data_IF_258664645958
#
_entry.id   IF_258664645958
#
_cell.length_a   1.000
_cell.length_b   1.000
_cell.length_c   1.000
_cell.angle_alpha   90.00
_cell.angle_beta   90.00
_cell.angle_gamma   90.00
#
_symmetry.space_group_name_H-M   'P 1'
#
loop_
_entity.id
_entity.type
_entity.pdbx_description
1 polymer ?
#
# COMPACT_ATOMS: atom_id res chain seq x y z
N UNK A 1 14.06 -32.80 3.92
CA UNK A 1 13.70 -32.11 2.75
C UNK A 1 14.73 -30.66 2.73
N UNK A 2 15.06 -30.26 2.19
CA UNK A 2 16.48 -29.57 2.33
C UNK A 2 15.61 -28.01 2.45
N UNK A 3 15.81 -27.69 3.62
CA UNK A 3 15.52 -25.77 4.13
C UNK A 3 16.76 -25.28 3.71
N UNK A 4 16.90 -24.82 2.28
CA UNK A 4 17.88 -23.45 1.75
C UNK A 4 17.61 -22.36 2.42
N UNK A 5 18.67 -22.56 3.66
CA UNK A 5 18.59 -20.77 4.59
C UNK A 5 18.37 -19.67 3.26
N UNK A 6 17.27 -18.52 3.72
CA UNK A 6 17.42 -17.31 2.76
C UNK A 6 18.85 -16.86 2.45
N UNK A 7 19.68 -16.94 3.30
CA UNK A 7 21.17 -16.67 3.68
C UNK A 7 21.69 -17.10 1.97
N UNK A 8 21.32 -18.28 1.34
CA UNK A 8 21.53 -18.62 0.22
C UNK A 8 21.01 -17.82 -0.94
N UNK A 9 19.88 -17.23 -0.97
CA UNK A 9 19.02 -16.20 -1.72
C UNK A 9 19.71 -14.72 -1.59
N UNK A 10 20.12 -14.36 -0.19
CA UNK A 10 20.42 -13.26 0.09
C UNK A 10 21.66 -13.37 0.15
N UNK A 11 22.91 -13.17 -0.76
CA UNK A 11 24.44 -13.05 -0.78
C UNK A 11 24.93 -12.44 1.16
N UNK A 12 25.25 -13.25 1.54
CA UNK A 12 25.21 -13.18 3.09
C UNK A 12 25.93 -11.55 3.30
N UNK A 13 25.32 -10.73 3.36
CA UNK A 13 25.48 -9.25 3.76
C UNK A 13 26.68 -9.26 4.44
N UNK A 14 27.71 -8.81 4.56
CA UNK A 14 28.75 -8.86 5.40
C UNK A 14 28.45 -7.64 6.94
N UNK A 15 27.45 -6.94 6.50
CA UNK A 15 26.92 -5.66 7.20
C UNK A 15 25.56 -5.52 7.03
N UNK A 16 24.79 -5.98 8.28
CA UNK A 16 23.00 -5.83 8.10
C UNK A 16 23.34 -5.07 9.37
N UNK A 17 22.66 -2.88 8.68
CA UNK A 17 22.63 -1.94 9.27
C UNK A 17 20.51 -2.39 9.79
N UNK A 18 20.48 -2.34 11.17
CA UNK A 18 18.86 -1.26 11.02
C UNK A 18 18.82 0.09 10.68
N UNK A 19 17.99 0.14 10.04
CA UNK A 19 18.01 1.70 9.56
C UNK A 19 17.43 2.28 10.52
N UNK A 20 18.43 3.03 11.41
CA UNK A 20 18.05 3.84 12.53
C UNK A 20 18.66 5.22 12.04
N UNK A 21 17.44 6.28 11.54
CA UNK A 21 16.93 7.35 11.85
C UNK A 21 17.08 7.36 13.29
N UNK A 22 17.98 7.91 14.06
CA UNK A 22 18.41 8.90 15.29
C UNK A 22 16.77 9.40 15.75
N UNK A 23 16.01 8.77 16.22
CA UNK A 23 14.84 8.65 16.87
C UNK A 23 13.87 10.14 16.16
N UNK A 24 13.07 9.88 14.81
CA UNK A 24 11.45 10.99 15.11
C UNK A 24 11.36 10.94 16.37
N UNK A 25 10.99 12.20 16.26
CA UNK A 25 10.26 13.25 17.60
C UNK A 25 9.04 12.33 17.15
N UNK A 26 8.31 11.50 15.68
CA UNK A 26 7.20 11.32 15.93
C UNK A 26 6.52 10.11 16.67
N UNK A 27 5.79 10.65 17.62
CA UNK A 27 5.23 9.71 18.39
C UNK A 27 4.53 8.22 17.87
N UNK A 28 4.69 7.22 18.16
CA UNK A 28 4.09 5.91 17.80
C UNK A 28 2.64 6.27 17.55
N UNK A 29 1.84 7.20 18.65
CA UNK A 29 0.26 7.78 18.89
C UNK A 29 0.37 8.57 17.55
N UNK A 30 1.13 9.67 17.32
CA UNK A 30 0.50 10.44 16.11
C UNK A 30 0.34 9.26 14.74
N UNK A 31 1.47 8.72 14.41
CA UNK A 31 1.06 7.63 13.77
C UNK A 31 -0.17 6.96 13.72
N UNK A 32 0.03 5.94 14.87
CA UNK A 32 -1.64 5.61 14.94
C UNK A 32 -2.72 5.94 15.04
N UNK A 33 -2.89 7.74 15.33
CA UNK A 33 -3.84 8.47 14.77
C UNK A 33 -4.05 8.69 13.64
N UNK A 34 -3.15 9.24 13.06
CA UNK A 34 -3.40 9.31 11.21
C UNK A 34 -3.60 8.07 10.75
N UNK A 35 -3.14 6.81 10.65
CA UNK A 35 -3.73 6.15 9.95
C UNK A 35 -5.34 5.83 10.36
N UNK A 36 -5.14 5.69 11.92
CA UNK A 36 -6.58 5.70 12.06
C UNK A 36 -7.88 6.40 11.29
N UNK A 37 -7.14 7.69 11.03
CA UNK A 37 -7.90 9.08 10.55
C UNK A 37 -8.22 8.46 8.55
N UNK A 38 -6.86 8.27 8.38
CA UNK A 38 -6.62 7.92 6.85
C UNK A 38 -7.78 7.12 6.45
N UNK A 39 -8.17 5.93 7.19
CA UNK A 39 -8.78 4.60 7.13
C UNK A 39 -9.95 4.81 7.51
N UNK A 40 -10.75 5.69 8.43
CA UNK A 40 -12.15 5.25 9.21
C UNK A 40 -12.47 6.91 9.14
N UNK A 41 -12.22 8.04 8.92
CA UNK A 41 -12.16 9.19 8.80
C UNK A 41 -12.53 10.26 7.99
N UNK A 42 -10.73 9.55 7.05
CA UNK A 42 -10.99 10.73 5.55
C UNK A 42 -11.99 11.10 5.24
N UNK A 43 -12.79 12.01 5.06
CA UNK A 43 -13.74 12.75 4.24
C UNK A 43 -13.35 12.59 2.98
N UNK A 44 -12.14 12.75 2.39
CA UNK A 44 -11.84 12.40 1.03
C UNK A 44 -12.15 11.67 0.04
N UNK A 45 -12.97 11.80 -1.04
CA UNK A 45 -13.18 10.85 -1.74
C UNK A 45 -12.24 10.70 -3.08
N UNK A 46 -11.22 9.99 -2.82
CA UNK A 46 -10.26 9.57 -4.22
C UNK A 46 -11.29 9.09 -5.81
N UNK A 47 -10.32 9.87 -6.85
CA UNK A 47 -10.82 9.68 -7.90
C UNK A 47 -11.08 8.02 -7.96
N UNK A 48 -9.61 7.27 -7.42
CA UNK A 48 -9.66 5.64 -7.72
C UNK A 48 -9.23 5.17 -5.85
N UNK A 49 -10.06 4.47 -5.07
CA UNK A 49 -9.75 4.15 -4.26
C UNK A 49 -8.03 3.49 -3.94
N UNK A 50 -7.34 2.57 -4.69
CA UNK A 50 -6.38 2.41 -4.62
C UNK A 50 -5.23 3.64 -4.60
N UNK A 51 -5.68 5.24 -4.83
CA UNK A 51 -5.16 6.46 -3.82
C UNK A 51 -4.55 6.05 -2.42
N UNK A 52 -6.09 5.62 -1.81
CA UNK A 52 -5.69 5.53 0.05
C UNK A 52 -4.45 4.64 0.04
N UNK A 53 -4.41 3.75 -0.64
CA UNK A 53 -3.28 2.31 -0.46
C UNK A 53 -2.28 2.99 -0.94
N UNK A 54 -1.66 3.47 -1.85
CA UNK A 54 -0.33 4.33 -2.52
C UNK A 54 -0.52 5.22 -1.83
N UNK A 55 -1.08 6.45 -1.28
CA UNK A 55 -0.20 7.66 -0.04
C UNK A 55 0.13 7.10 1.57
N UNK A 56 -1.37 5.84 2.05
CA UNK A 56 -0.38 5.28 2.85
C UNK A 56 0.84 4.27 2.85
N UNK A 57 0.71 3.77 1.78
CA UNK A 57 2.30 3.05 1.68
C UNK A 57 3.51 4.07 1.47
N UNK A 58 3.42 4.97 0.95
CA UNK A 58 4.37 5.98 0.65
C UNK A 58 4.43 6.93 2.18
N UNK A 59 3.57 6.60 2.88
CA UNK A 59 3.93 7.26 4.19
C UNK A 59 4.63 6.40 5.09
N UNK A 60 4.49 4.98 4.84
CA UNK A 60 4.95 4.00 5.53
C UNK A 60 6.27 3.79 5.51
N UNK A 61 6.29 3.97 4.59
CA UNK A 61 7.92 3.76 3.40
C UNK A 61 9.15 4.68 3.93
N UNK A 62 8.19 6.27 4.29
CA UNK A 62 9.07 7.45 4.63
C UNK A 62 9.06 6.98 5.68
N UNK A 63 8.08 6.40 6.68
CA UNK A 63 8.57 6.12 8.12
C UNK A 63 9.73 4.76 8.41
N UNK A 64 9.32 4.05 7.89
CA UNK A 64 9.96 2.42 8.16
C UNK A 64 11.63 2.99 7.87
N UNK A 65 11.14 3.36 6.39
CA UNK A 65 13.37 3.60 5.46
C UNK A 65 13.65 4.72 5.97
N UNK A 66 12.80 5.86 6.24
CA UNK A 66 13.68 6.81 6.02
C UNK A 66 13.84 7.70 4.30
N UNK A 67 13.15 6.65 3.71
CA UNK A 67 13.24 7.20 2.12
C UNK A 67 12.63 8.64 1.59
N UNK A 68 13.63 9.66 1.25
CA UNK A 68 12.66 11.06 1.35
C UNK A 68 11.81 10.40 0.15
N UNK A 69 10.08 10.68 -0.50
CA UNK A 69 9.59 10.31 -1.36
C UNK A 69 10.50 10.64 -2.93
N UNK A 70 10.93 12.07 -3.05
CA UNK A 70 11.86 12.35 -4.31
C UNK A 70 13.02 11.68 -4.54
N UNK A 71 13.64 11.14 -3.72
CA UNK A 71 15.11 9.81 -3.73
C UNK A 71 14.57 8.59 -4.16
N UNK A 72 13.83 8.30 -3.17
CA UNK A 72 13.15 6.11 -3.53
C UNK A 72 12.17 6.53 -4.86
N UNK A 73 11.77 7.69 -4.94
CA UNK A 73 10.47 7.74 -6.03
C UNK A 73 10.39 8.34 -7.38
N UNK A 74 11.79 9.10 -7.72
CA UNK A 74 11.92 9.89 -8.80
C UNK A 74 12.06 9.22 -9.63
N UNK A 75 12.40 8.09 -10.07
CA UNK A 75 12.51 7.00 -11.55
C UNK A 75 11.55 5.85 -10.72
N UNK A 76 11.01 6.24 -9.55
CA UNK A 76 10.15 5.16 -9.78
C UNK A 76 10.32 3.79 -8.76
N UNK A 77 9.22 3.02 -8.40
CA UNK A 77 9.49 1.71 -7.63
C UNK A 77 8.62 0.69 -8.49
N UNK A 78 9.23 0.17 -9.10
CA UNK A 78 8.97 -1.50 -9.85
C UNK A 78 8.90 -2.34 -9.15
N UNK A 79 7.91 -3.58 -9.66
CA UNK A 79 8.13 -4.68 -9.51
C UNK A 79 9.33 -5.36 -9.09
N UNK A 80 9.92 -5.03 -10.54
CA UNK A 80 10.96 -5.45 -10.55
C UNK A 80 12.08 -5.33 -9.78
N UNK A 81 12.02 -4.56 -8.93
CA UNK A 81 12.63 -3.70 -8.23
C UNK A 81 12.36 -4.23 -6.32
N UNK A 82 11.87 -5.68 -6.26
CA UNK A 82 10.85 -5.74 -5.26
C UNK A 82 10.84 -7.62 -5.45
N UNK A 83 10.54 -8.51 -4.39
CA UNK A 83 10.70 -9.62 -3.83
C UNK A 83 10.20 -9.80 -2.72
N UNK A 84 9.04 -10.95 -2.57
CA UNK A 84 8.25 -11.34 -1.36
C UNK A 84 8.98 -12.44 -1.23
N UNK A 85 8.90 -12.86 -0.04
CA UNK A 85 9.07 -14.01 0.64
C UNK A 85 7.78 -14.62 2.01
N UNK A 86 7.87 -15.37 1.65
CA UNK A 86 6.21 -16.77 3.10
C UNK A 86 7.83 -16.79 3.59
N UNK A 87 7.17 -17.08 5.17
CA UNK A 87 7.81 -18.14 6.15
C UNK A 87 7.09 -18.05 7.23
N UNK A 88 7.22 -18.95 7.93
CA UNK A 88 6.60 -19.78 9.30
C UNK A 88 7.31 -19.50 10.00
N UNK A 89 6.51 -18.41 11.01
CA UNK A 89 7.67 -17.73 12.26
C UNK A 89 6.39 -17.59 13.66
N UNK A 90 6.43 -18.15 15.00
CA UNK A 90 5.93 -17.88 15.97
C UNK A 90 4.55 -18.32 16.00
N UNK A 91 4.45 -19.52 15.31
CA UNK A 91 2.59 -20.30 14.51
C UNK A 91 2.45 -19.92 13.58
N UNK A 92 2.41 -18.80 13.02
CA UNK A 92 1.75 -17.99 11.87
C UNK A 92 2.47 -17.72 10.48
N UNK A 93 2.08 -17.31 9.29
CA UNK A 93 2.52 -17.45 8.37
C UNK A 93 2.91 -15.66 8.31
N UNK A 94 4.59 -15.36 7.73
CA UNK A 94 5.16 -14.26 7.89
C UNK A 94 5.58 -13.60 6.43
N UNK A 95 5.31 -12.30 6.32
CA UNK A 95 5.64 -11.94 4.44
C UNK A 95 6.72 -11.05 5.06
N UNK A 96 7.61 -11.08 4.08
CA UNK A 96 9.33 -10.38 4.12
C UNK A 96 8.61 -9.83 2.67
N UNK A 97 8.95 -8.62 2.48
CA UNK A 97 9.21 -7.34 1.36
C UNK A 97 10.69 -7.24 1.24
N UNK A 98 11.13 -7.45 0.35
CA UNK A 98 12.69 -7.30 0.12
C UNK A 98 12.69 -5.72 -1.38
N UNK A 99 12.88 -5.04 -0.83
CA UNK A 99 13.04 -3.72 -1.78
C UNK A 99 14.67 -3.62 -2.21
N UNK A 100 14.96 -3.45 -3.56
CA UNK A 100 16.49 -3.32 -3.81
C UNK A 100 16.28 -1.54 -4.28
N UNK A 101 17.05 -1.24 -3.75
CA UNK A 101 17.04 0.93 -3.79
C UNK A 101 18.29 0.60 -4.55
N UNK A 102 18.68 0.79 -6.51
CA UNK A 102 19.39 1.49 -7.40
C UNK A 102 19.19 3.11 -7.36
N UNK A 103 20.20 3.37 -7.44
CA UNK A 103 20.66 4.91 -7.93
C UNK A 103 20.48 4.77 -9.64
N UNK A 104 19.51 4.72 -10.22
CA UNK A 104 19.43 4.60 -12.16
C UNK A 104 20.34 6.16 -12.58
N UNK A 105 20.14 7.26 -12.14
CA UNK A 105 20.70 8.54 -12.26
C UNK A 105 22.56 8.72 -12.07
N UNK A 106 22.86 7.65 -11.24
CA UNK A 106 24.05 7.52 -10.76
C UNK A 106 24.67 6.94 -12.69
N UNK A 107 25.48 8.24 -13.18
CA UNK A 107 26.12 7.88 -14.77
C UNK A 107 27.16 6.43 -14.60
N UNK A 108 26.92 5.86 -15.47
CA UNK A 108 27.47 4.73 -15.80
C UNK A 108 28.87 4.30 -15.37
N UNK A 109 29.62 5.36 -14.70
CA UNK A 109 31.26 5.06 -14.59
C UNK A 109 31.60 4.97 -13.18
N UNK A 110 30.62 5.14 -12.17
CA UNK A 110 30.59 4.76 -10.95
C UNK A 110 30.17 3.40 -10.58
N UNK A 111 30.26 2.49 -9.63
CA UNK A 111 29.89 1.13 -9.53
C UNK A 111 28.54 1.13 -8.55
N UNK A 112 27.35 0.49 -9.48
CA UNK A 112 26.03 0.70 -9.16
C UNK A 112 25.85 0.22 -7.38
N UNK A 113 26.08 0.82 -6.61
CA UNK A 113 25.87 1.03 -5.23
C UNK A 113 24.36 0.37 -4.89
N UNK A 114 24.16 -1.12 -4.66
CA UNK A 114 22.79 -1.52 -4.83
C UNK A 114 22.45 -1.87 -3.30
N UNK A 115 21.34 -0.75 -2.75
CA UNK A 115 20.98 -1.09 -1.05
C UNK A 115 20.11 -2.54 -1.32
N UNK A 116 19.65 -2.78 -0.36
CA UNK A 116 18.66 -4.23 -0.29
C UNK A 116 18.10 -3.71 0.83
N UNK A 117 16.73 -3.63 1.18
CA UNK A 117 15.64 -3.83 1.98
C UNK A 117 15.01 -4.65 2.29
N UNK A 118 14.67 -4.81 4.01
CA UNK A 118 13.59 -5.55 4.33
C UNK A 118 12.93 -5.01 5.01
N UNK A 119 11.88 -5.54 4.43
CA UNK A 119 10.36 -5.09 5.56
C UNK A 119 9.38 -6.30 5.94
N UNK A 120 8.97 -6.28 7.19
CA UNK A 120 8.37 -7.80 7.66
C UNK A 120 6.96 -7.11 7.56
N UNK A 121 6.08 -7.87 7.48
CA UNK A 121 4.79 -7.90 7.96
C UNK A 121 4.72 -7.60 9.42
N UNK A 122 3.23 -6.88 9.80
CA UNK A 122 3.53 -6.52 11.52
C UNK A 122 1.70 -6.68 11.73
N UNK A 123 1.22 -8.28 11.73
CA UNK A 123 0.14 -9.00 11.96
C UNK A 123 -1.15 -8.12 13.29
N UNK A 124 -0.30 -7.84 14.25
CA UNK A 124 -0.61 -6.90 15.03
C UNK A 124 -1.71 -5.57 14.69
N UNK A 125 -1.20 -5.37 13.62
CA UNK A 125 -0.63 -3.41 13.78
C UNK A 125 -0.81 -3.13 11.67
N UNK A 126 -1.72 -4.04 11.20
CA UNK A 126 -2.12 -3.97 9.86
C UNK A 126 -2.80 -2.66 9.42
N UNK A 127 -3.33 -1.86 9.69
CA UNK A 127 -3.24 -0.17 9.58
C UNK A 127 -1.93 0.39 9.19
N UNK A 128 -1.00 -0.32 10.03
CA UNK A 128 0.34 0.46 10.12
C UNK A 128 1.43 -0.41 8.89
N UNK A 129 1.20 -1.24 8.07
CA UNK A 129 1.14 -2.59 7.66
C UNK A 129 1.82 -2.28 6.37
N UNK A 130 3.17 -1.63 5.89
CA UNK A 130 3.63 -1.40 4.75
C UNK A 130 3.51 -3.02 3.63
N UNK A 131 3.79 -3.74 4.50
CA UNK A 131 3.62 -5.06 3.26
C UNK A 131 2.16 -5.56 3.15
N UNK A 132 1.67 -5.31 3.72
CA UNK A 132 -0.12 -5.72 3.43
C UNK A 132 -0.50 -4.88 2.42
N UNK A 133 0.16 -2.64 1.96
CA UNK A 133 -0.13 -2.51 1.54
C UNK A 133 0.68 -3.32 0.06
N UNK A 134 1.57 -3.00 0.19
CA UNK A 134 2.53 -3.63 -0.95
C UNK A 134 1.91 -4.94 -2.09
N UNK A 135 1.42 -5.78 -0.80
CA UNK A 135 1.01 -7.09 -1.22
C UNK A 135 -0.01 -7.09 -2.02
N UNK A 136 -1.22 -5.81 -2.03
CA UNK A 136 -2.60 -5.86 -2.00
C UNK A 136 -2.12 -5.16 -3.33
N UNK A 137 -1.42 -4.42 -3.76
CA UNK A 137 -1.47 -3.88 -4.96
C UNK A 137 -0.27 -4.67 -6.04
N UNK A 138 0.54 -5.44 -5.54
CA UNK A 138 0.74 -6.38 -5.99
C UNK A 138 -0.57 -7.33 -6.75
N UNK A 139 -1.06 -7.96 -5.50
CA UNK A 139 -2.26 -8.97 -6.15
C UNK A 139 -3.31 -8.02 -7.20
N UNK A 140 -3.64 -6.84 -7.28
CA UNK A 140 -4.59 -6.58 -7.99
C UNK A 140 -3.95 -5.89 -9.36
N UNK A 141 -2.75 -6.05 -9.41
CA UNK A 141 -2.24 -5.78 -10.63
C UNK A 141 -1.63 -7.07 -11.56
N UNK A 142 -2.49 -8.20 -10.70
CA UNK A 142 -1.97 -9.67 -11.28
C UNK A 142 -0.54 -9.75 -11.63
N UNK A 143 0.38 -9.00 -10.60
CA UNK A 143 1.98 -9.71 -10.28
C UNK A 143 2.10 -10.60 -10.10
N UNK A 144 1.87 -11.44 -8.67
CA UNK A 144 1.96 -12.40 -7.92
C UNK A 144 1.58 -13.62 -9.13
N UNK A 145 2.02 -14.62 -9.83
CA UNK A 145 1.74 -15.77 -10.26
C UNK A 145 0.90 -16.79 -9.30
N UNK A 146 -0.08 -17.19 -9.63
CA UNK A 146 -0.55 -18.40 -9.28
C UNK A 146 -1.57 -18.11 -8.39
N UNK A 147 -2.27 -16.59 -8.23
CA UNK A 147 -3.25 -15.79 -7.52
C UNK A 147 -4.43 -14.86 -8.44
N UNK A 148 -5.32 -15.30 -8.65
CA UNK A 148 -6.35 -15.38 -9.24
C UNK A 148 -7.72 -14.66 -8.51
N UNK A 149 -7.57 -15.40 -7.35
CA UNK A 149 -8.68 -15.23 -6.39
C UNK A 149 -8.77 -15.43 -5.21
N UNK A 150 -9.85 -15.48 -4.17
CA UNK A 150 -9.80 -15.24 -3.01
C UNK A 150 -9.17 -16.65 -2.18
N UNK A 151 -9.51 -17.99 -2.92
CA UNK A 151 -9.16 -19.08 -2.37
C UNK A 151 -7.46 -19.18 -2.62
N UNK A 152 -6.50 -18.35 -3.52
CA UNK A 152 -5.54 -18.86 -4.32
C UNK A 152 -4.67 -18.09 -3.34
N UNK A 153 -5.36 -16.98 -2.52
CA UNK A 153 -4.45 -16.04 -1.21
C UNK A 153 -4.66 -16.99 0.08
N UNK A 154 -5.88 -17.73 0.48
CA UNK A 154 -5.50 -18.71 1.43
C UNK A 154 -4.58 -19.90 1.47
N UNK A 155 -4.75 -20.43 0.31
CA UNK A 155 -3.62 -21.21 -0.25
C UNK A 155 -2.12 -20.71 0.49
N UNK A 156 -2.11 -19.69 0.17
CA UNK A 156 -0.38 -19.16 0.17
C UNK A 156 0.13 -19.90 1.89
N UNK A 157 -0.97 -19.59 2.86
CA UNK A 157 -0.69 -19.92 4.22
C UNK A 157 -0.24 -21.51 4.61
N UNK A 158 -0.87 -22.35 3.62
CA UNK A 158 -1.13 -23.83 3.79
C UNK A 158 0.20 -24.28 3.40
N UNK A 159 0.83 -23.81 1.73
CA UNK A 159 2.33 -23.60 1.11
C UNK A 159 3.18 -23.66 1.81
N UNK A 160 3.45 -22.64 2.99
CA UNK A 160 4.28 -21.75 3.66
C UNK A 160 4.60 -22.78 5.29
N UNK A 161 3.95 -23.62 5.54
CA UNK A 161 3.83 -24.39 6.40
C UNK A 161 4.83 -25.44 6.44
N UNK A 162 4.76 -26.09 4.85
CA UNK A 162 6.03 -27.11 4.91
C UNK A 162 7.07 -26.65 4.11
N UNK A 163 7.36 -25.39 4.01
CA UNK A 163 8.49 -25.22 3.36
C UNK A 163 9.15 -23.79 4.43
N UNK A 164 10.07 -23.73 4.93
CA UNK A 164 10.95 -23.11 5.29
C UNK A 164 11.19 -21.29 5.26
N UNK A 165 11.00 -21.39 3.69
CA UNK A 165 11.57 -20.14 2.75
C UNK A 165 10.67 -20.42 1.48
N UNK A 166 9.28 -20.07 1.23
CA UNK A 166 8.82 -19.73 -0.23
C UNK A 166 8.92 -18.25 -0.55
N UNK A 167 9.36 -18.27 -1.98
CA UNK A 167 9.71 -16.97 -2.58
C UNK A 167 8.10 -16.97 -3.09
N UNK A 168 7.52 -16.00 -3.24
CA UNK A 168 6.16 -15.60 -4.42
C UNK A 168 6.93 -15.26 -5.81
N UNK A 169 6.26 -16.19 -6.81
CA UNK A 169 6.98 -16.47 -8.49
C UNK A 169 5.75 -15.04 -8.56
N UNK A 170 6.85 -14.14 -9.29
CA UNK A 170 6.17 -12.82 -10.25
C UNK A 170 5.70 -13.67 -11.43
N UNK A 171 4.98 -12.62 -12.07
CA UNK A 171 5.13 -12.80 -13.80
C UNK A 171 5.42 -12.15 -14.54
N UNK A 172 6.42 -12.62 -15.28
CA UNK A 172 7.62 -11.44 -16.34
C UNK A 172 7.06 -10.60 -16.48
N UNK A 173 5.97 -10.80 -17.67
CA UNK A 173 4.74 -9.54 -18.25
C UNK A 173 4.89 -8.09 -17.30
N UNK A 174 4.69 -8.86 -16.00
CA UNK A 174 4.09 -7.52 -15.21
C UNK A 174 5.04 -6.82 -14.14
N UNK A 175 6.64 -7.31 -14.44
CA UNK A 175 7.90 -6.96 -13.43
C UNK A 175 8.40 -5.04 -13.79
N UNK A 176 7.50 -5.00 -15.18
CA UNK A 176 8.07 -3.25 -15.48
C UNK A 176 6.78 -2.68 -15.12
N UNK A 177 5.82 -2.75 -14.44
CA UNK A 177 4.84 -2.07 -13.74
C UNK A 177 5.18 -1.18 -12.79
N UNK A 178 4.96 0.27 -13.08
CA UNK A 178 5.72 0.85 -11.55
C UNK A 178 4.42 0.24 -10.17
N UNK A 179 4.61 0.13 -8.95
CA UNK A 179 3.76 0.24 -7.57
C UNK A 179 2.75 0.84 -7.58
N UNK A 180 3.61 2.33 -7.94
CA UNK A 180 2.36 3.34 -7.79
C UNK A 180 2.08 3.92 -8.89
N UNK A 181 1.09 3.37 -8.91
CA UNK A 181 0.67 4.28 -10.32
C UNK A 181 -0.59 5.08 -10.76
N UNK A 182 -0.64 6.17 -11.55
CA UNK A 182 -1.46 7.11 -11.64
C UNK A 182 -2.70 6.42 -12.48
N UNK A 183 -3.99 7.19 -12.70
CA UNK A 183 -5.01 7.14 -13.55
C UNK A 183 -4.44 7.19 -14.96
N UNK A 184 -5.08 6.66 -15.94
CA UNK A 184 -5.16 6.94 -17.68
C UNK A 184 -5.85 8.72 -17.59
N UNK A 185 -5.47 9.04 -18.74
CA UNK A 185 -6.10 10.32 -18.71
C UNK A 185 -7.41 10.24 -19.14
N UNK A 186 -7.98 11.17 -18.40
CA UNK A 186 -9.34 10.62 -18.43
C UNK A 186 -10.54 9.03 -18.14
N UNK A 187 -9.99 8.31 -17.94
CA UNK A 187 -10.10 7.33 -17.44
C UNK A 187 -10.12 6.68 -15.67
N UNK A 188 -11.02 6.14 -15.11
CA UNK A 188 -10.69 5.82 -13.69
C UNK A 188 -9.60 4.08 -13.57
N UNK A 189 -9.03 4.02 -14.84
CA UNK A 189 -8.64 3.29 -14.43
C UNK A 189 -6.84 3.28 -14.79
N UNK A 190 -6.47 2.26 -14.02
CA UNK A 190 -5.10 2.42 -13.66
C UNK A 190 -4.28 2.22 -14.83
N UNK A 191 -2.82 2.95 -15.16
CA UNK A 191 -2.09 3.89 -16.11
C UNK A 191 -0.88 2.60 -16.27
N UNK A 192 -0.54 1.68 -16.97
CA UNK A 192 1.31 1.38 -16.36
C UNK A 192 2.08 2.66 -16.42
N UNK A 193 1.71 3.88 -16.43
CA UNK A 193 2.53 4.86 -15.88
C UNK A 193 2.74 5.10 -13.98
N UNK A 194 4.26 5.78 -14.17
CA UNK A 194 4.30 6.23 -12.77
C UNK A 194 3.85 7.23 -12.43
N UNK A 195 3.30 7.07 -10.73
CA UNK A 195 2.47 8.33 -10.30
C UNK A 195 3.71 9.35 -10.31
N UNK A 196 3.63 10.94 -10.79
CA UNK A 196 4.28 11.77 -10.16
C UNK A 196 5.02 12.02 -8.66
N UNK A 197 6.41 12.42 -8.54
CA UNK A 197 6.41 12.66 -6.49
C UNK A 197 6.05 13.70 -6.24
N UNK A 198 5.64 14.97 -7.17
CA UNK A 198 5.48 15.89 -6.46
C UNK A 198 3.95 15.50 -6.44
N UNK A 199 3.24 14.85 -7.36
CA UNK A 199 1.68 14.83 -7.09
C UNK A 199 1.40 13.65 -5.63
N UNK A 200 2.24 12.73 -5.72
CA UNK A 200 2.33 12.23 -4.07
C UNK A 200 2.57 12.67 -3.20
N UNK A 201 3.74 14.13 -3.16
CA UNK A 201 4.01 14.55 -2.10
C UNK A 201 2.51 15.31 -2.07
N UNK A 202 1.81 16.04 -2.63
CA UNK A 202 1.04 16.73 -2.49
C UNK A 202 -0.63 15.62 -1.71
N UNK A 203 -0.39 15.10 -2.32
CA UNK A 203 -1.57 13.76 -1.60
C UNK A 203 -1.51 13.80 -0.23
N UNK A 204 0.05 13.09 -0.10
CA UNK A 204 0.15 13.67 1.06
C UNK A 204 0.22 14.56 2.46
N UNK A 205 0.78 15.16 1.80
CA UNK A 205 0.57 16.82 2.11
C UNK A 205 -0.57 16.97 2.98
N UNK A 206 -1.75 17.06 2.20
CA UNK A 206 -3.11 17.44 2.36
C UNK A 206 -3.69 15.86 3.17
N UNK A 207 -3.46 15.20 3.34
CA UNK A 207 -3.68 13.64 4.07
C UNK A 207 -3.58 14.09 5.74
N UNK A 208 -2.36 14.69 6.25
CA UNK A 208 -1.73 15.46 7.04
C UNK A 208 -2.41 16.91 7.36
N UNK A 209 -2.89 17.52 6.52
CA UNK A 209 -3.41 18.29 7.31
C UNK A 209 -4.52 18.50 7.05
N UNK A 210 -5.34 17.54 6.66
CA UNK A 210 -6.94 17.45 6.96
C UNK A 210 -6.97 16.67 8.41
N UNK A 211 -5.72 15.54 8.81
CA UNK A 211 -5.39 14.80 9.69
C UNK A 211 -5.25 15.67 11.09
N UNK A 212 -4.56 16.94 10.83
CA UNK A 212 -4.46 17.85 12.18
C UNK A 212 -3.01 17.30 12.83
N UNK A 213 -2.38 16.73 11.11
CA UNK A 213 -0.83 16.80 11.74
C UNK A 213 -0.06 17.21 11.06
N UNK A 214 0.27 18.59 10.27
CA UNK A 214 1.37 18.92 9.99
C UNK A 214 2.60 19.26 10.32
N UNK A 215 2.40 19.37 11.37
CA UNK A 215 3.83 19.15 12.77
C UNK A 215 4.67 17.75 12.57
N UNK A 216 3.35 16.70 12.48
CA UNK A 216 3.74 15.47 12.04
C UNK A 216 4.74 15.51 11.10
N UNK A 217 4.17 15.70 9.59
CA UNK A 217 5.15 15.51 8.14
C UNK A 217 6.37 16.11 8.42
N UNK A 218 5.87 17.77 8.94
CA UNK A 218 7.13 18.78 8.67
C UNK A 218 8.09 17.75 9.55
N UNK A 219 8.26 17.07 10.33
CA UNK A 219 8.88 16.50 11.29
C UNK A 219 9.55 15.06 11.01
N UNK A 220 8.66 14.60 10.21
CA UNK A 220 9.20 13.64 9.32
C UNK A 220 10.34 13.37 8.20
N UNK A 221 9.55 14.72 7.42
CA UNK A 221 10.64 14.95 6.46
C UNK A 221 11.55 15.21 7.05
N UNK A 222 12.18 16.70 7.49
CA UNK A 222 13.48 17.02 8.19
C UNK A 222 14.38 15.98 8.84
N UNK A 223 13.35 14.90 9.68
CA UNK A 223 14.30 13.73 9.69
C UNK A 223 14.86 12.86 8.41
N UNK A 224 14.29 12.70 7.87
CA UNK A 224 14.45 12.01 6.35
C UNK A 224 15.80 13.07 5.95
N UNK A 225 15.75 14.01 5.99
CA UNK A 225 16.38 14.87 5.30
C UNK A 225 17.95 15.11 5.96
N UNK A 226 18.03 14.57 7.24
CA UNK A 226 18.97 14.71 8.28
C UNK A 226 19.57 12.98 8.13
N UNK A 227 18.64 12.14 8.13
CA UNK A 227 19.46 10.79 7.52
C UNK A 227 20.06 11.27 6.25
N UNK A 228 19.96 10.94 5.31
CA UNK A 228 20.63 11.90 3.80
C UNK A 228 21.78 12.71 3.77
N UNK A 229 21.57 13.59 4.94
CA UNK A 229 22.75 14.63 5.17
C UNK A 229 23.95 13.50 5.99
N UNK A 230 23.28 12.90 6.55
CA UNK A 230 24.28 11.81 7.97
C UNK A 230 24.65 11.12 6.90
N UNK A 231 24.03 9.84 6.43
CA UNK A 231 24.66 8.91 5.24
C UNK A 231 25.44 9.39 3.87
N UNK A 232 25.31 10.76 3.74
CA UNK A 232 26.01 11.61 2.96
C UNK A 232 27.95 11.90 3.66
N UNK A 233 27.65 12.03 4.69
CA UNK A 233 28.76 12.38 5.42
C UNK A 233 29.65 11.05 5.95
N UNK A 234 28.63 9.91 6.19
CA UNK A 234 29.61 8.52 6.35
C UNK A 234 30.18 7.84 5.17
N UNK A 235 29.37 8.64 3.66
CA UNK A 235 30.08 8.05 2.72
C UNK A 235 31.16 8.64 2.14
N UNK A 236 31.56 10.11 2.76
CA UNK A 236 32.81 10.89 2.79
C UNK A 236 33.76 10.44 3.15
N UNK A 237 33.38 9.48 4.60
CA UNK A 237 34.46 9.37 5.37
C UNK A 237 35.27 8.16 5.36
N UNK A 238 34.33 6.94 4.78
CA UNK A 238 34.45 5.62 4.01
C UNK A 238 34.88 5.45 2.88
N UNK A 239 36.06 5.46 2.50
CA UNK A 239 36.36 5.14 1.30
C UNK A 239 36.98 3.36 0.99
N UNK A 240 36.01 2.75 1.62
CA UNK A 240 35.87 1.52 1.79
C UNK A 240 34.47 0.62 2.10
N UNK A 241 33.39 0.58 0.63
CA UNK A 241 32.89 -0.85 0.56
C UNK A 241 32.16 -0.78 -0.46
N UNK A 242 32.40 -2.15 -2.10
CA UNK A 242 31.40 -2.24 -2.48
C UNK A 242 30.34 -3.20 -1.86
N UNK A 243 30.33 -3.48 -0.18
CA UNK A 243 29.81 -4.03 -0.08
C UNK A 243 27.90 -3.69 0.22
N UNK A 244 27.36 -5.25 -0.39
CA UNK A 244 26.03 -4.95 -0.59
C UNK A 244 25.26 -4.71 1.13
N UNK A 245 24.81 -3.80 0.90
CA UNK A 245 24.29 -3.05 2.80
C UNK A 245 22.35 -3.88 2.85
N UNK A 246 22.82 -4.27 3.84
CA UNK A 246 21.51 -4.36 3.59
C UNK A 246 20.81 -3.75 5.30
N UNK A 247 19.36 -3.28 5.07
CA UNK A 247 18.58 -2.13 5.48
C UNK A 247 17.50 -2.67 6.30
N UNK A 248 17.25 -2.96 7.61
CA UNK A 248 16.02 -3.05 7.91
C UNK A 248 15.39 -2.14 8.11
N UNK A 249 13.62 -2.37 8.02
CA UNK A 249 13.04 -1.54 8.73
C UNK A 249 12.90 -0.87 9.76
N UNK A 250 12.60 0.11 10.42
CA UNK A 250 12.60 0.90 11.72
C UNK A 250 11.67 0.06 12.69
N UNK A 251 12.14 -0.06 13.59
CA UNK A 251 11.92 -1.32 14.90
C UNK A 251 11.61 -2.30 14.55
N UNK A 252 11.74 -3.33 13.12
CA UNK A 252 11.81 -4.34 12.75
C UNK A 252 13.07 -5.07 12.96
N UNK A 253 14.14 -4.30 13.52
CA UNK A 253 15.72 -5.13 13.68
C UNK A 253 15.42 -6.31 14.39
N UNK A 254 14.48 -6.36 15.29
CA UNK A 254 14.95 -7.74 16.14
C UNK A 254 14.24 -8.73 15.73
N UNK A 255 12.87 -8.73 15.02
CA UNK A 255 12.05 -9.63 14.47
C UNK A 255 13.00 -10.33 13.39
N UNK A 256 13.33 -9.26 12.30
CA UNK A 256 13.98 -9.44 11.16
C UNK A 256 15.24 -10.19 11.54
N UNK A 257 16.19 -10.60 12.51
CA UNK A 257 17.46 -10.92 13.08
C UNK A 257 17.22 -12.10 13.15
N UNK A 258 15.83 -12.54 14.39
CA UNK A 258 15.08 -13.79 14.38
C UNK A 258 14.91 -14.76 13.27
N UNK A 259 14.24 -14.12 12.59
CA UNK A 259 13.26 -14.70 11.49
C UNK A 259 14.44 -15.21 10.19
N UNK A 260 15.67 -14.18 10.31
CA UNK A 260 17.03 -14.59 9.57
C UNK A 260 17.90 -14.90 9.89
N UNK A 261 17.72 -15.93 11.38
CA UNK A 261 18.88 -16.07 12.21
C UNK A 261 20.39 -15.61 12.02
N UNK A 262 20.43 -14.16 11.98
CA UNK A 262 21.18 -13.32 12.04
C UNK A 262 21.74 -12.77 13.12
N UNK A 263 22.73 -12.37 13.97
CA UNK A 263 22.98 -11.22 14.62
C UNK A 263 23.35 -9.91 13.91
N UNK A 264 22.48 -9.55 13.61
CA UNK A 264 23.44 -7.62 13.62
C UNK A 264 23.96 -7.10 14.45
N UNK A 265 24.96 -6.47 14.04
CA UNK A 265 25.88 -5.24 14.49
C UNK A 265 24.81 -4.12 14.99
N UNK A 266 23.68 -4.00 15.55
CA UNK A 266 23.01 -3.46 16.38
C UNK A 266 23.58 -2.35 17.14
N UNK A 267 24.10 -1.14 16.74
CA UNK A 267 24.53 -0.25 17.90
C UNK A 267 23.85 -0.11 19.14
N UNK A 268 24.24 -0.55 20.10
CA UNK A 268 23.21 -0.18 21.66
C UNK A 268 22.06 0.54 21.78
N UNK A 269 20.96 0.05 21.62
CA UNK A 269 19.95 0.69 21.61
C UNK A 269 19.64 1.99 22.96
N UNK A 270 19.62 2.91 22.55
CA UNK A 270 18.74 4.16 23.74
C UNK A 270 17.63 3.93 23.60
N UNK A 271 16.29 3.18 23.89
CA UNK A 271 14.91 2.96 24.51
C UNK A 271 14.33 1.89 23.41
N UNK A 272 13.93 1.18 23.26
CA UNK A 272 12.64 0.75 22.63
C UNK A 272 11.72 1.65 23.11
N UNK A 273 10.51 1.82 21.87
CA UNK A 273 9.21 2.53 22.01
C UNK A 273 8.11 1.61 22.46
N UNK A 274 8.17 2.26 23.74
CA UNK A 274 6.82 1.73 24.54
C UNK A 274 6.63 3.12 24.89
N UNK A 275 5.62 3.86 24.28
CA UNK A 275 5.00 4.93 24.55
C UNK A 275 3.53 4.78 24.22
N UNK A 276 2.60 3.85 25.16
CA UNK A 276 1.52 3.72 25.49
C UNK A 276 0.61 4.80 24.81
N UNK A 277 0.02 5.11 23.15
CA UNK A 277 -0.65 5.79 22.96
C UNK A 277 -2.01 5.59 23.62
N UNK A 278 -2.33 7.19 24.27
CA UNK A 278 -3.40 7.00 24.60
C UNK A 278 -4.11 7.02 23.09
N UNK A 279 -4.98 6.44 22.84
CA UNK A 279 -5.80 6.62 21.59
C UNK A 279 -7.23 7.78 21.79
N UNK A 280 -6.87 8.55 21.36
CA UNK A 280 -7.94 9.70 21.25
C UNK A 280 -9.06 9.11 21.15
N UNK A 281 -9.84 9.38 22.06
CA UNK A 281 -11.51 8.59 21.96
C UNK A 281 -12.42 8.65 20.71
N UNK A 282 -13.20 7.97 20.30
CA UNK A 282 -13.37 7.84 18.89
C UNK A 282 -14.40 9.39 18.79
N UNK A 283 -14.18 10.51 18.17
CA UNK A 283 -14.71 11.49 17.64
C UNK A 283 -15.94 10.89 17.00
N UNK A 284 -17.25 11.30 16.73
CA UNK A 284 -18.79 10.25 16.25
C UNK A 284 -17.36 10.72 14.67
N UNK A 285 -18.22 9.53 13.54
CA UNK A 285 -17.90 9.65 12.19
C UNK A 285 -18.89 10.67 11.87
N UNK A 286 -17.57 11.53 11.13
CA UNK A 286 -18.19 13.18 9.85
C UNK A 286 -19.88 12.19 9.91
N UNK A 287 -20.46 13.22 9.48
CA UNK A 287 -22.27 12.44 8.85
C UNK A 287 -21.99 11.92 7.63
N UNK A 288 -20.98 12.78 6.47
CA UNK A 288 -20.25 12.40 5.10
C UNK A 288 -19.74 11.16 5.42
N UNK A 289 -18.59 11.02 5.82
CA UNK A 289 -17.88 9.61 6.21
C UNK A 289 -19.06 8.60 6.29
N UNK A 290 -20.22 8.21 7.40
CA UNK A 290 -20.83 7.61 7.57
C UNK A 290 -22.08 7.01 5.78
N UNK A 291 -22.13 8.43 5.40
CA UNK A 291 -23.03 8.38 4.14
C UNK A 291 -21.82 7.40 3.24
N UNK A 292 -20.61 8.04 2.74
CA UNK A 292 -19.91 7.24 2.05
C UNK A 292 -19.51 5.97 2.20
N UNK A 293 -19.35 5.45 3.52
CA UNK A 293 -19.32 4.20 4.05
C UNK A 293 -20.54 3.03 3.72
N UNK A 294 -21.49 3.99 3.12
CA UNK A 294 -22.52 3.19 2.90
C UNK A 294 -22.48 2.62 1.18
N UNK A 295 -21.37 3.48 0.28
CA UNK A 295 -21.18 3.12 -1.02
C UNK A 295 -20.14 2.42 -1.46
N UNK A 296 -18.99 2.78 -0.12
CA UNK A 296 -17.37 2.21 -0.58
C UNK A 296 -17.44 0.88 0.22
N UNK A 297 -17.83 -0.04 -0.23
CA UNK A 297 -17.75 -1.82 0.52
C UNK A 297 -16.42 -1.84 1.13
N UNK A 298 -15.24 -1.14 0.02
CA UNK A 298 -13.77 -1.93 0.10
C UNK A 298 -13.22 -1.63 1.21
N UNK A 299 -14.12 0.05 1.49
CA UNK A 299 -12.95 0.37 2.69
C UNK A 299 -13.54 0.42 3.87
N UNK A 300 -15.28 0.64 3.93
CA UNK A 300 -16.16 -0.13 5.05
C UNK A 300 -15.80 -1.55 5.24
N UNK A 301 -15.61 -2.88 4.53
CA UNK A 301 -14.60 -3.82 4.81
C UNK A 301 -13.42 -3.74 5.05
N UNK A 302 -12.26 -2.76 4.75
CA UNK A 302 -11.30 -2.45 5.64
C UNK A 302 -11.29 -2.33 6.73
N UNK A 303 -11.93 -1.05 7.27
CA UNK A 303 -12.27 -0.42 8.61
C UNK A 303 -12.83 -2.03 9.48
N UNK A 304 -13.65 -2.47 8.60
CA UNK A 304 -14.49 -3.40 10.14
C UNK A 304 -13.37 -4.89 10.00
N UNK A 305 -11.96 -5.06 8.99
CA UNK A 305 -11.15 -5.85 9.88
C UNK A 305 -10.33 -5.20 10.37
N UNK A 306 -10.18 -3.49 10.46
CA UNK A 306 -9.10 -2.95 11.46
C UNK A 306 -9.12 -2.09 12.47
N UNK A 307 -11.04 -2.03 12.34
CA UNK A 307 -10.80 -1.59 13.64
C UNK A 307 -12.42 -2.09 14.12
N UNK A 308 -13.18 -3.32 13.72
CA UNK A 308 -14.44 -3.28 13.74
C UNK A 308 -14.89 -4.63 14.31
N UNK A 309 -15.83 -5.13 13.67
CA UNK A 309 -16.10 -6.91 14.43
C UNK A 309 -14.94 -7.65 14.02
N UNK A 310 -14.66 -7.77 12.66
CA UNK A 310 -13.42 -8.79 12.32
C UNK A 310 -12.05 -8.08 12.72
N UNK A 311 -12.05 -7.65 13.68
CA UNK A 311 -10.61 -7.26 14.36
C UNK A 311 -10.05 -8.27 14.55
N UNK A 312 -10.85 -9.75 15.24
CA UNK A 312 -10.44 -10.59 15.71
C UNK A 312 -9.47 -11.73 14.58
N UNK A 313 -9.86 -11.55 13.10
CA UNK A 313 -9.61 -12.35 12.34
C UNK A 313 -7.61 -11.40 11.79
N UNK A 314 -6.93 -12.23 12.22
CA UNK A 314 -5.39 -10.87 11.69
C UNK A 314 -5.05 -12.26 11.07
N UNK A 315 -5.43 -13.38 10.47
CA UNK A 315 -4.98 -13.98 9.51
C UNK A 315 -4.63 -13.17 8.29
N UNK A 316 -3.47 -13.44 7.85
CA UNK A 316 -2.95 -12.42 6.23
C UNK A 316 -4.44 -12.41 5.21
N UNK A 317 -4.82 -13.78 4.74
CA UNK A 317 -6.08 -14.01 3.58
C UNK A 317 -6.82 -13.01 4.05
N UNK A 318 -7.74 -13.00 5.21
CA UNK A 318 -8.61 -12.26 5.43
C UNK A 318 -9.22 -10.86 5.35
N UNK A 319 -7.82 -9.76 5.36
CA UNK A 319 -7.56 -9.00 5.39
C UNK A 319 -6.95 -8.60 4.40
N UNK A 320 -6.27 -9.39 3.74
CA UNK A 320 -5.55 -8.94 2.12
C UNK A 320 -6.58 -8.36 1.16
N UNK A 321 -7.48 -9.58 1.09
CA UNK A 321 -8.38 -9.79 0.64
C UNK A 321 -9.59 -8.29 0.26
N UNK A 322 -9.60 -7.53 1.17
CA UNK A 322 -10.55 -6.20 1.39
C UNK A 322 -9.38 -5.58 0.82
N UNK A 323 -7.99 -4.95 1.16
CA UNK A 323 -7.14 -4.13 0.12
C UNK A 323 -6.82 -4.70 -1.13
N UNK A 324 -6.93 -5.66 -1.05
CA UNK A 324 -6.96 -5.94 -2.59
C UNK A 324 -8.00 -5.89 -3.72
N UNK A 325 -8.78 -5.93 -3.12
CA UNK A 325 -10.50 -5.07 -3.78
C UNK A 325 -10.32 -3.55 -3.94
N UNK A 326 -10.23 -3.05 -2.97
CA UNK A 326 -9.87 -1.59 -3.13
C UNK A 326 -8.60 -0.90 -3.84
N UNK A 327 -7.39 -2.26 -3.76
CA UNK A 327 -6.05 -1.89 -5.02
C UNK A 327 -6.62 -2.40 -6.67
N UNK A 328 -7.94 -2.47 -6.72
CA UNK A 328 -8.17 -2.89 -8.04
C UNK A 328 -8.03 -1.94 -9.27
N UNK A 329 -7.73 -2.35 -10.38
CA UNK A 329 -7.31 -1.63 -11.22
C UNK A 329 -8.27 -0.83 -12.10
N UNK A 330 -9.67 -1.12 -11.61
CA UNK A 330 -10.32 0.01 -11.88
C UNK A 330 -11.30 0.37 -10.65
N UNK A 331 -11.40 1.91 -10.62
CA UNK A 331 -12.59 2.29 -9.63
C UNK A 331 -14.03 2.11 -10.14
N UNK A 332 -15.12 1.64 -8.82
CA UNK A 332 -15.79 1.14 -8.85
C UNK A 332 -16.62 3.34 -8.88
N UNK A 333 -17.38 3.08 -9.72
CA UNK A 333 -18.12 4.38 -10.03
C UNK A 333 -19.07 4.59 -8.63
N UNK A 334 -18.38 5.82 -7.39
CA UNK A 334 -19.42 6.01 -6.17
C UNK A 334 -21.03 5.86 -6.93
N UNK A 335 -22.31 5.08 -6.84
CA UNK A 335 -23.27 5.58 -7.14
C UNK A 335 -23.90 5.48 -5.85
N UNK A 336 -24.16 6.32 -5.80
CA UNK A 336 -25.07 6.47 -4.56
C UNK A 336 -26.85 5.83 -5.36
N UNK A 337 -26.63 4.89 -4.84
CA UNK A 337 -28.40 4.42 -4.94
C UNK A 337 -29.40 4.99 -4.66
N UNK A 338 -30.01 5.83 -5.28
CA UNK A 338 -30.90 7.00 -4.94
C UNK A 338 -30.60 8.15 -4.49
N UNK A 339 -29.62 8.32 -4.74
CA UNK A 339 -29.37 10.14 -4.69
C UNK A 339 -30.00 10.86 -6.25
N UNK A 340 -30.97 10.85 -5.95
CA UNK A 340 -31.20 11.77 -6.83
C UNK A 340 -30.80 13.28 -5.90
N UNK A 341 -30.83 14.50 -7.15
CA UNK A 341 -30.32 15.70 -6.53
C UNK A 341 -31.91 16.52 -5.58
N UNK A 342 -31.50 17.04 -4.57
CA UNK A 342 -32.27 17.96 -4.09
C UNK A 342 -33.04 18.73 -4.84
N UNK A 343 -33.80 19.99 -4.88
CA UNK A 343 -34.11 21.25 -5.38
C UNK A 343 -32.81 21.76 -5.66
N UNK A 344 -32.37 22.09 -5.20
CA UNK A 344 -30.45 23.07 -5.08
C UNK A 344 -29.67 22.12 -6.01
N UNK A 345 -30.37 21.24 -6.45
CA UNK A 345 -28.87 20.34 -7.46
C UNK A 345 -27.94 19.44 -7.04
N UNK A 346 -28.04 19.45 -5.32
CA UNK A 346 -27.08 18.50 -3.87
C UNK A 346 -27.60 17.53 -3.75
N UNK A 347 -26.62 16.39 -3.32
CA UNK A 347 -27.31 15.47 -2.88
C UNK A 347 -27.94 15.56 -1.10
N UNK A 348 -29.46 14.87 -1.40
CA UNK A 348 -29.79 15.21 0.10
C UNK A 348 -29.32 14.83 1.08
N UNK A 349 -28.63 13.78 0.75
CA UNK A 349 -27.37 12.93 2.43
C UNK A 349 -26.43 13.74 2.41
N UNK A 350 -25.54 14.10 1.70
CA UNK A 350 -24.45 14.84 1.97
C UNK A 350 -24.06 16.29 1.91
N UNK A 351 -24.67 16.64 1.05
CA UNK A 351 -24.50 18.64 0.57
C UNK A 351 -24.46 18.56 -0.59
N UNK A 352 -23.52 17.51 -1.17
CA UNK A 352 -22.54 17.89 -2.18
C UNK A 352 -23.16 18.09 -3.60
N UNK A 353 -22.64 19.22 -3.80
CA UNK A 353 -23.25 19.10 -5.33
C UNK A 353 -23.30 18.46 -6.59
N UNK A 354 -24.20 17.72 -6.68
CA UNK A 354 -24.40 16.39 -7.58
C UNK A 354 -24.57 17.36 -9.20
N UNK A 355 -23.38 16.79 -10.38
CA UNK A 355 -23.24 17.06 -11.40
C UNK A 355 -24.12 15.83 -12.53
N UNK A 356 -24.21 16.37 -13.25
CA UNK A 356 -25.15 15.62 -13.96
C UNK A 356 -24.45 14.90 -15.30
N UNK A 357 -24.02 13.57 -15.41
CA UNK A 357 -23.42 12.80 -15.66
C UNK A 357 -23.79 12.89 -17.19
N UNK A 358 -23.32 13.92 -18.68
CA UNK A 358 -23.76 13.55 -19.95
C UNK A 358 -23.46 12.11 -20.34
N UNK A 359 -24.83 12.01 -20.88
CA UNK A 359 -24.68 10.50 -21.49
C UNK A 359 -23.78 10.03 -22.64
N UNK A 360 -22.87 11.05 -23.43
CA UNK A 360 -21.67 10.54 -24.31
C UNK A 360 -20.64 9.86 -23.15
N UNK A 361 -20.62 10.09 -22.67
CA UNK A 361 -19.64 9.14 -21.59
C UNK A 361 -19.60 7.56 -21.58
N UNK A 362 -21.03 7.48 -21.35
CA UNK A 362 -21.33 5.76 -21.39
C UNK A 362 -21.05 4.69 -22.67
N UNK A 363 -21.56 5.44 -23.59
CA UNK A 363 -21.21 4.38 -24.61
C UNK A 363 -19.80 3.37 -24.48
N UNK A 364 -18.65 4.29 -24.40
CA UNK A 364 -17.15 4.03 -24.21
C UNK A 364 -17.06 2.96 -23.31
N UNK A 365 -17.86 3.19 -22.09
CA UNK A 365 -17.56 2.77 -20.70
C UNK A 365 -18.59 1.55 -20.57
N UNK A 366 -19.28 1.14 -21.50
CA UNK A 366 -20.52 0.10 -21.54
C UNK A 366 -19.66 -0.61 -22.58
N UNK A 367 -19.19 0.26 -23.32
CA UNK A 367 -18.21 -1.33 -24.57
C UNK A 367 -16.93 -2.31 -23.67
N UNK A 368 -16.52 -1.22 -23.12
CA UNK A 368 -15.06 -1.77 -22.10
C UNK A 368 -15.44 -2.95 -21.31
N UNK A 369 -16.77 -3.05 -20.40
CA UNK A 369 -16.93 -3.60 -19.61
C UNK A 369 -17.83 -5.02 -20.20
N UNK A 370 -18.15 -4.68 -21.11
CA UNK A 370 -19.01 -5.27 -22.08
C UNK A 370 -18.04 -6.28 -23.12
N UNK A 371 -16.30 -5.71 -23.68
CA UNK A 371 -15.59 -6.60 -23.81
C UNK A 371 -14.45 -7.04 -23.08
N UNK A 372 -14.11 -6.85 -21.75
CA UNK A 372 -13.80 -7.93 -20.84
C UNK A 372 -14.49 -8.77 -20.31
N UNK A 373 -15.85 -9.03 -20.16
CA UNK A 373 -16.89 -9.70 -19.88
C UNK A 373 -17.41 -10.48 -21.24
N UNK A 374 -17.25 -10.38 -22.27
CA UNK A 374 -17.36 -11.01 -23.32
C UNK A 374 -15.76 -11.81 -23.92
N UNK A 375 -14.87 -11.64 -23.44
CA UNK A 375 -13.47 -12.55 -23.27
C UNK A 375 -13.50 -13.20 -21.75
N UNK A 376 -14.61 -13.77 -21.28
CA UNK A 376 -14.55 -14.33 -20.18
C UNK A 376 -15.94 -15.41 -20.29
N UNK A 377 -16.65 -15.60 -21.18
CA UNK A 377 -17.57 -16.33 -21.76
C UNK A 377 -17.98 -16.68 -22.88
N UNK A 378 -17.40 -17.83 -22.98
CA UNK A 378 -18.03 -18.53 -23.86
C UNK A 378 -19.20 -19.48 -23.05
N UNK A 379 -20.10 -20.41 -23.53
CA UNK A 379 -21.19 -20.73 -23.24
C UNK A 379 -21.85 -20.80 -22.34
N UNK A 380 -23.27 -20.42 -22.48
CA UNK A 380 -24.48 -20.98 -22.68
C UNK A 380 -26.01 -20.16 -22.82
N UNK A 381 -26.72 -20.09 -24.06
CA UNK A 381 -27.96 -20.74 -24.44
C UNK A 381 -29.34 -19.99 -23.21
N UNK A 382 -29.74 -18.66 -23.79
CA UNK A 382 -31.31 -18.59 -23.60
C UNK A 382 -32.13 -18.82 -22.55
N UNK A 383 -32.35 -17.25 -22.66
CA UNK A 383 -33.58 -16.93 -21.59
C UNK A 383 -33.97 -15.10 -22.38
N UNK A 384 -35.11 -14.80 -22.61
CA UNK A 384 -35.48 -14.08 -23.49
C UNK A 384 -36.59 -12.71 -21.88
N UNK A 385 -35.46 -12.30 -21.61
CA UNK A 385 -35.75 -10.75 -20.41
C UNK A 385 -36.28 -9.76 -20.95
N UNK A 386 -37.53 -9.20 -21.14
CA UNK A 386 -38.08 -8.04 -22.08
C UNK A 386 -37.96 -6.91 -20.90
N UNK A 387 -36.86 -6.61 -20.63
CA UNK A 387 -36.34 -5.32 -19.96
C UNK A 387 -37.08 -3.70 -20.68
N UNK A 388 -38.26 -3.35 -20.05
CA UNK A 388 -38.46 -1.89 -20.35
C UNK A 388 -37.67 -0.74 -20.20
N UNK A 389 -37.11 -0.35 -21.36
CA UNK A 389 -35.87 0.74 -21.09
C UNK A 389 -36.58 1.83 -20.25
N UNK A 390 -36.76 2.10 -18.88
CA UNK A 390 -36.52 3.15 -18.11
C UNK A 390 -35.35 4.43 -18.24
N UNK A 391 -35.61 5.59 -18.67
CA UNK A 391 -34.29 6.24 -18.84
C UNK A 391 -33.53 6.59 -17.79
N UNK A 392 -32.53 5.41 -17.22
CA UNK A 392 -31.74 5.67 -15.60
C UNK A 392 -30.78 7.26 -15.97
N UNK A 393 -31.29 8.30 -15.20
CA UNK A 393 -30.78 9.54 -15.02
C UNK A 393 -29.39 9.56 -13.91
N UNK A 394 -28.20 9.25 -14.03
CA UNK A 394 -26.83 9.31 -13.01
C UNK A 394 -26.25 10.66 -12.60
N UNK A 395 -25.70 10.92 -11.47
CA UNK A 395 -24.98 11.96 -11.09
C UNK A 395 -24.00 11.61 -10.10
N UNK A 396 -22.98 12.34 -10.45
CA UNK A 396 -21.77 12.78 -9.60
C UNK A 396 -21.50 13.87 -8.78
N UNK A 397 -20.96 13.36 -7.54
CA UNK A 397 -20.15 14.51 -6.56
C UNK A 397 -18.94 15.03 -6.71
N UNK A 398 -19.39 16.46 -6.72
CA UNK A 398 -18.06 17.64 -6.85
C UNK A 398 -17.29 17.24 -5.33
#
# INVERSE_FOLDING_TARGET
>A
MCTTPLRNYLAAPQCAYEFQLLKPQLLEASLHDLFSFIWARDPYSYDHPRYRLQVAFSILLIFYIGLHPNVALKEGLYYSDTEIFLTWFENAPRVLLTIRLEDRDALATQKRKRKRMILIDEPTNRHLCPVTLFLSMAIADGVVDGITCDSDIAALSSHCQQSGWLPLPYKLGSLHLPVLRRTGNRSRVMSSCIMKPSALYIMMQEQFDRAGHEATFSTMLRDVRNANQRERRRKAATDHMNAETLLMGRGQGRCISTILAFEPTIPPEKKTFHTTASLQPPYPLPHMVDVQLRYDLTRSTIISYLFGSYAVYHTLPDILYAFAKAAESVAHEPFYVDAFPDASGSCPWCGAQLKRCSQRSKNHIMETQLNTSLRAKEWKSSIPFMMQKGRRVTWEIM
#
